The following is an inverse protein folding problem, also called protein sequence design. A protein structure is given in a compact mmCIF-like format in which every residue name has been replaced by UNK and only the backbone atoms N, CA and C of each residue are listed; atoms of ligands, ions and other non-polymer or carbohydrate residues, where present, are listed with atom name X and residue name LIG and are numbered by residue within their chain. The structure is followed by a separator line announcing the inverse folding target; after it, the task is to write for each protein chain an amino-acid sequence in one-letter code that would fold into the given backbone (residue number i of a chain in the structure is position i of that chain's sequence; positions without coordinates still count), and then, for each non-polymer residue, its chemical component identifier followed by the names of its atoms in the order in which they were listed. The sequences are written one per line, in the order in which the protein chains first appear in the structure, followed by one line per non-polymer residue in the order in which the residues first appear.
data_IF_334487266693
#
_entry.id   IF_334487266693
#
_cell.length_a   1.000
_cell.length_b   1.000
_cell.length_c   1.000
_cell.angle_alpha   90.00
_cell.angle_beta   90.00
_cell.angle_gamma   90.00
#
_symmetry.space_group_name_H-M   'P 1'
#
loop_
_entity.id
_entity.type
_entity.pdbx_description
1 polymer ?
#
# COMPACT_ATOMS: atom_id res chain seq x y z
N UNK A 1 -9.44 20.36 -21.51
CA UNK A 1 -10.95 19.78 -20.95
C UNK A 1 -10.81 19.34 -19.45
N UNK A 2 -11.44 19.83 -18.96
CA UNK A 2 -11.46 19.55 -17.04
C UNK A 2 -12.17 18.24 -17.55
N UNK A 3 -11.86 17.27 -16.31
CA UNK A 3 -13.22 16.00 -16.53
C UNK A 3 -13.44 16.26 -15.44
N UNK A 4 -15.15 15.95 -15.44
CA UNK A 4 -15.75 16.24 -14.13
C UNK A 4 -17.32 15.06 -14.39
N UNK A 5 -17.48 14.48 -13.53
CA UNK A 5 -18.64 13.84 -13.45
C UNK A 5 -19.01 13.73 -11.75
N UNK A 6 -20.23 13.19 -11.79
CA UNK A 6 -20.96 12.93 -10.65
C UNK A 6 -21.08 11.44 -10.52
N UNK A 7 -20.62 10.73 -8.87
CA UNK A 7 -21.20 9.59 -8.25
C UNK A 7 -22.33 10.22 -8.13
N UNK A 8 -23.47 9.60 -8.36
CA UNK A 8 -25.00 10.10 -7.67
C UNK A 8 -25.52 8.67 -6.48
N UNK A 9 -25.99 9.15 -5.82
CA UNK A 9 -26.96 8.38 -4.74
C UNK A 9 -26.06 7.32 -4.32
N UNK A 10 -24.50 7.28 -4.04
CA UNK A 10 -23.83 6.37 -3.22
C UNK A 10 -24.22 6.76 -1.80
N UNK A 11 -24.24 5.24 -0.97
CA UNK A 11 -24.90 4.69 0.22
C UNK A 11 -23.32 5.49 1.44
N UNK A 12 -23.01 6.12 2.07
CA UNK A 12 -22.62 5.80 3.05
C UNK A 12 -22.88 4.68 3.82
N UNK A 13 -21.07 4.17 4.71
CA UNK A 13 -21.63 3.18 6.04
C UNK A 13 -22.88 3.49 6.84
N UNK A 14 -23.00 4.54 7.24
CA UNK A 14 -24.31 5.21 8.37
C UNK A 14 -25.62 4.89 7.54
N UNK A 15 -25.55 4.90 6.50
CA UNK A 15 -26.97 4.77 5.56
C UNK A 15 -27.48 6.38 5.18
N UNK A 16 -26.21 7.42 5.18
CA UNK A 16 -26.85 8.64 4.49
C UNK A 16 -26.00 8.39 2.79
N UNK A 17 -27.44 8.92 2.19
CA UNK A 17 -27.51 9.03 0.62
C UNK A 17 -26.74 10.36 0.40
N UNK A 18 -25.54 9.96 -0.75
CA UNK A 18 -24.35 11.34 -1.21
C UNK A 18 -24.45 11.40 -2.67
N UNK A 19 -23.78 12.33 -3.11
CA UNK A 19 -23.25 12.12 -4.26
C UNK A 19 -22.14 13.18 -3.65
N UNK A 20 -20.97 12.28 -4.93
CA UNK A 20 -19.37 12.81 -4.89
C UNK A 20 -19.36 13.80 -6.18
N UNK A 21 -18.97 14.56 -6.13
CA UNK A 21 -18.38 15.63 -7.51
C UNK A 21 -16.91 15.20 -7.58
N UNK A 22 -16.18 14.36 -8.71
CA UNK A 22 -15.11 14.30 -9.24
C UNK A 22 -14.50 15.25 -10.32
N UNK A 23 -13.72 16.30 -9.77
CA UNK A 23 -12.83 16.95 -10.77
C UNK A 23 -11.25 16.81 -11.03
N UNK A 24 -10.81 16.54 -11.77
CA UNK A 24 -9.27 16.53 -12.07
C UNK A 24 -8.60 15.08 -11.53
N UNK A 25 -9.42 14.35 -11.61
CA UNK A 25 -9.14 12.71 -10.49
C UNK A 25 -9.28 13.55 -8.68
N UNK A 26 -9.70 14.34 -8.16
CA UNK A 26 -9.98 14.55 -6.78
C UNK A 26 -11.54 14.96 -6.29
N UNK A 27 -11.97 14.67 -5.33
CA UNK A 27 -13.20 14.83 -4.68
C UNK A 27 -13.02 16.70 -4.80
N UNK A 28 -14.04 16.91 -5.28
CA UNK A 28 -14.38 18.21 -5.67
C UNK A 28 -15.01 18.97 -4.53
N UNK A 29 -16.09 17.87 -4.34
CA UNK A 29 -17.42 18.12 -3.54
C UNK A 29 -18.44 16.81 -2.98
N UNK A 30 -18.65 17.05 -2.08
CA UNK A 30 -19.92 15.73 -1.43
C UNK A 30 -20.79 16.83 -1.14
N UNK A 31 -22.19 16.63 -1.88
CA UNK A 31 -23.70 16.59 -1.26
C UNK A 31 -24.75 15.90 -0.97
N UNK A 32 -25.72 16.62 -0.29
CA UNK A 32 -26.91 15.58 -0.10
C UNK A 32 -27.04 14.66 -1.90
N UNK A 33 -27.87 13.99 -1.98
CA UNK A 33 -28.12 13.18 -3.26
C UNK A 33 -29.13 13.73 -3.61
N UNK A 34 -28.83 13.76 -5.12
CA UNK A 34 -29.60 14.46 -6.20
C UNK A 34 -29.38 15.96 -6.30
N UNK A 35 -28.47 16.49 -5.66
CA UNK A 35 -27.38 18.33 -5.57
C UNK A 35 -26.36 18.05 -6.41
N UNK A 36 -25.89 16.71 -7.01
CA UNK A 36 -24.37 17.02 -7.46
C UNK A 36 -24.39 17.65 -8.92
N UNK A 37 -23.93 18.34 -9.09
CA UNK A 37 -23.65 19.19 -10.61
C UNK A 37 -22.54 19.16 -11.24
N UNK A 38 -23.25 19.09 -12.30
CA UNK A 38 -21.34 19.39 -13.15
C UNK A 38 -21.62 17.35 -14.35
N UNK A 39 -21.23 17.90 -15.65
CA UNK A 39 -20.81 16.74 -16.34
C UNK A 39 -21.29 15.70 -16.39
N UNK A 40 -20.70 14.17 -16.63
CA UNK A 40 -21.31 13.05 -16.57
C UNK A 40 -21.66 12.45 -15.63
N UNK A 41 -22.89 12.09 -15.25
CA UNK A 41 -23.49 11.42 -14.13
C UNK A 41 -23.25 10.02 -14.32
N UNK A 42 -22.75 9.42 -13.00
CA UNK A 42 -23.21 7.40 -13.06
C UNK A 42 -24.10 7.83 -11.92
N UNK A 43 -25.25 7.16 -11.91
CA UNK A 43 -26.13 6.57 -10.68
C UNK A 43 -25.63 5.43 -10.03
N UNK A 44 -25.19 5.82 -8.50
CA UNK A 44 -24.93 3.91 -7.92
C UNK A 44 -25.83 4.05 -6.87
N UNK A 45 -26.72 4.16 -7.06
CA UNK A 45 -27.73 4.04 -6.05
C UNK A 45 -27.56 2.20 -5.54
N UNK A 46 -27.89 2.17 -4.58
CA UNK A 46 -28.30 0.86 -3.46
C UNK A 46 -26.38 0.52 -3.31
N UNK A 47 -25.55 1.25 -3.88
CA UNK A 47 -24.13 1.11 -3.59
C UNK A 47 -23.45 1.72 -2.68
N UNK A 48 -22.26 1.34 -1.60
CA UNK A 48 -21.89 1.88 -0.61
C UNK A 48 -20.74 2.77 -1.14
N UNK A 49 -20.24 3.31 -0.56
CA UNK A 49 -18.96 4.07 -0.26
C UNK A 49 -18.50 4.33 0.66
N UNK A 50 -16.91 4.07 0.99
CA UNK A 50 -16.34 4.21 1.88
C UNK A 50 -15.04 5.23 1.65
N UNK A 51 -13.92 5.66 2.32
CA UNK A 51 -12.61 6.31 1.89
C UNK A 51 -12.01 4.68 1.38
N UNK A 52 -10.88 4.94 1.27
CA UNK A 52 -10.08 3.96 1.00
C UNK A 52 -9.33 3.25 1.97
N UNK A 53 -9.44 1.95 1.29
CA UNK A 53 -8.85 1.11 3.03
C UNK A 53 -7.58 0.99 3.19
N UNK A 54 -6.67 1.54 4.16
CA UNK A 54 -4.79 0.84 4.25
C UNK A 54 -5.05 -0.51 4.79
N UNK A 55 -4.08 -0.84 4.37
CA UNK A 55 -3.43 -2.59 4.78
C UNK A 55 -2.25 -2.38 5.24
N UNK A 56 -1.99 -2.66 6.53
CA UNK A 56 -0.66 -2.53 7.10
C UNK A 56 0.39 -3.52 6.64
N UNK A 57 -0.41 -4.99 6.37
CA UNK A 57 0.38 -6.01 6.52
C UNK A 57 0.43 -7.02 4.93
N UNK A 58 0.76 -6.46 4.10
CA UNK A 58 1.13 -7.46 2.92
C UNK A 58 2.41 -7.76 2.97
N UNK A 59 2.52 -8.49 1.59
CA UNK A 59 4.10 -9.12 0.78
C UNK A 59 3.68 -8.56 -0.78
N UNK A 60 3.90 -7.48 -1.36
CA UNK A 60 3.79 -6.72 -2.40
C UNK A 60 5.02 -6.65 -3.15
N UNK A 61 6.06 -7.79 -3.27
CA UNK A 61 7.13 -7.72 -4.20
C UNK A 61 7.03 -9.49 -4.47
N UNK A 62 6.47 -9.75 -5.91
CA UNK A 62 6.28 -10.82 -6.48
C UNK A 62 7.30 -12.22 -6.93
N UNK A 63 8.68 -11.34 -6.61
CA UNK A 63 9.95 -12.11 -6.58
C UNK A 63 10.41 -12.59 -6.07
N UNK A 64 9.42 -12.58 -4.52
CA UNK A 64 9.61 -13.72 -3.21
C UNK A 64 8.84 -14.18 -3.18
N UNK A 65 9.18 -15.25 -3.48
CA UNK A 65 8.09 -16.92 -3.21
C UNK A 65 7.90 -17.12 -1.85
N UNK A 66 7.14 -17.34 -0.96
CA UNK A 66 5.66 -17.79 -1.65
C UNK A 66 5.03 -16.89 -1.45
N UNK A 67 5.23 -15.47 -0.40
CA UNK A 67 4.26 -14.69 -0.04
C UNK A 67 4.09 -13.56 -1.17
N UNK A 68 5.39 -13.09 -1.88
CA UNK A 68 4.93 -12.10 -2.66
C UNK A 68 3.64 -11.85 -3.65
N UNK A 69 3.19 -10.79 -3.76
CA UNK A 69 2.00 -10.91 -5.33
C UNK A 69 1.99 -9.42 -5.48
N UNK A 70 1.40 -8.97 -6.80
CA UNK A 70 1.54 -7.60 -7.59
C UNK A 70 0.58 -7.14 -6.75
N UNK A 71 1.37 -5.53 -6.54
CA UNK A 71 0.88 -4.35 -6.08
C UNK A 71 -0.40 -4.15 -5.98
N UNK A 72 -1.22 -3.99 -7.56
CA UNK A 72 -2.25 -3.82 -7.53
C UNK A 72 -3.28 -4.80 -7.32
N UNK A 73 -2.64 -5.93 -7.48
CA UNK A 73 -3.82 -6.92 -7.68
C UNK A 73 -3.76 -7.47 -6.19
N UNK A 74 -3.42 -7.00 -5.00
CA UNK A 74 -3.78 -6.91 -3.54
C UNK A 74 -4.13 -5.62 -3.01
N UNK A 75 -3.98 -4.48 -3.93
CA UNK A 75 -4.64 -3.12 -3.56
C UNK A 75 -5.72 -2.60 -4.34
N UNK A 76 -5.90 -1.78 -5.06
CA UNK A 76 -6.71 -1.38 -5.69
C UNK A 76 -7.88 -2.27 -6.82
N UNK A 77 -7.40 -3.40 -6.69
CA UNK A 77 -8.46 -4.31 -7.22
C UNK A 77 -9.09 -5.36 -6.51
N UNK A 78 -8.84 -5.30 -4.81
CA UNK A 78 -9.65 -6.06 -4.04
C UNK A 78 -10.06 -4.31 -3.28
N UNK A 79 -10.11 -2.89 -3.51
CA UNK A 79 -10.44 -2.27 -3.04
C UNK A 79 -9.70 -1.03 -1.89
N UNK A 80 -8.62 -1.57 -1.79
CA UNK A 80 -7.42 -1.42 -1.23
C UNK A 80 -6.93 -0.60 -1.72
N UNK A 81 -6.74 1.25 -1.49
CA UNK A 81 -6.31 1.88 -2.08
C UNK A 81 -4.77 2.40 -1.21
N UNK A 82 -4.37 1.89 -0.34
CA UNK A 82 -3.15 2.31 0.39
C UNK A 82 -2.54 0.84 1.13
N UNK A 83 -1.60 0.04 0.56
CA UNK A 83 -0.88 -0.94 1.32
C UNK A 83 0.70 -0.38 1.97
N UNK A 84 0.92 -0.95 2.73
CA UNK A 84 2.39 -1.26 3.40
C UNK A 84 2.78 -2.25 3.31
N UNK A 85 3.94 -2.78 2.72
CA UNK A 85 4.56 -4.09 2.43
C UNK A 85 5.62 -4.05 3.81
N UNK A 86 5.33 -5.27 4.18
CA UNK A 86 5.47 -5.70 5.81
C UNK A 86 6.74 -6.34 5.70
N UNK A 87 7.85 -5.84 5.28
CA UNK A 87 9.54 -6.29 4.51
C UNK A 87 9.18 -7.64 4.13
N UNK A 88 9.10 -7.23 2.91
CA UNK A 88 9.60 -8.45 1.66
C UNK A 88 11.02 -7.77 1.39
N UNK A 89 11.23 -6.70 1.37
CA UNK A 89 12.94 -6.28 0.66
C UNK A 89 13.59 -5.62 2.44
N UNK A 90 14.60 -6.01 2.20
CA UNK A 90 15.47 -5.41 3.34
C UNK A 90 16.48 -4.31 2.37
N UNK A 91 17.08 -3.82 2.55
CA UNK A 91 17.96 -2.32 2.40
C UNK A 91 18.94 -2.79 0.36
N UNK A 92 19.22 -4.30 0.34
CA UNK A 92 19.67 -4.78 -0.77
C UNK A 92 18.39 -4.64 -1.92
N UNK A 93 17.40 -4.70 -2.05
CA UNK A 93 16.15 -4.64 -2.78
C UNK A 93 15.02 -3.50 -2.71
N UNK A 94 15.63 -2.67 -1.60
CA UNK A 94 14.53 -2.09 -1.61
C UNK A 94 14.27 -0.90 -2.82
N UNK A 95 15.05 -0.62 -3.25
CA UNK A 95 15.04 0.24 -4.60
C UNK A 95 14.23 -0.86 -5.96
N UNK A 96 13.60 -1.80 -6.33
CA UNK A 96 12.92 -2.82 -6.61
C UNK A 96 11.55 -2.35 -6.34
N UNK A 97 11.34 -2.41 -4.89
CA UNK A 97 10.04 -2.09 -4.69
C UNK A 97 9.67 -1.16 -4.90
N UNK A 98 10.40 0.04 -4.53
CA UNK A 98 10.20 1.48 -5.08
C UNK A 98 9.58 1.98 -6.62
N UNK A 99 10.73 0.82 -7.45
CA UNK A 99 10.04 1.37 -8.71
C UNK A 99 9.07 0.75 -9.45
N UNK A 100 8.03 -0.26 -8.65
CA UNK A 100 7.16 -0.87 -8.25
C UNK A 100 6.00 -0.01 -8.28
N UNK A 101 6.06 0.50 -6.91
CA UNK A 101 5.09 2.18 -6.70
C UNK A 101 5.40 2.95 -7.50
N UNK A 102 6.44 3.24 -8.46
CA UNK A 102 5.75 4.20 -9.51
C UNK A 102 5.12 3.82 -10.65
N UNK A 103 4.67 2.70 -11.02
CA UNK A 103 3.79 2.03 -11.71
C UNK A 103 2.60 1.66 -11.40
N UNK A 104 2.43 1.84 -10.08
CA UNK A 104 1.11 0.94 -9.57
C UNK A 104 0.23 2.23 -9.07
N UNK A 105 -1.45 1.93 -9.53
CA UNK A 105 -2.12 2.33 -8.89
C UNK A 105 -2.38 2.96 -7.72
N UNK A 106 -2.21 1.44 -6.57
CA UNK A 106 -1.87 1.55 -5.27
C UNK A 106 -1.08 2.10 -4.88
N UNK A 107 -1.86 3.06 -3.66
CA UNK A 107 -0.40 3.85 -2.78
C UNK A 107 0.51 2.80 -2.26
N UNK A 108 1.57 2.59 -2.51
CA UNK A 108 2.80 1.51 -1.61
C UNK A 108 3.59 2.30 -1.16
N UNK A 109 3.50 1.79 0.28
CA UNK A 109 4.71 2.29 1.17
C UNK A 109 5.72 0.72 1.76
N UNK A 110 6.76 0.70 2.49
CA UNK A 110 6.61 -0.42 3.24
C UNK A 110 7.52 -0.12 4.23
N UNK A 111 7.51 -1.47 5.35
CA UNK A 111 8.23 -1.66 6.25
C UNK A 111 9.63 -1.84 5.54
N UNK A 112 11.28 -1.50 5.93
CA UNK A 112 12.07 -1.88 5.40
C UNK A 112 12.89 -2.96 6.67
N UNK A 113 12.69 -4.34 6.07
CA UNK A 113 13.60 -5.55 6.60
C UNK A 113 14.75 -4.81 7.29
N UNK A 114 14.98 -5.50 8.72
CA UNK A 114 16.19 -5.24 9.16
C UNK A 114 17.20 -5.96 8.49
N UNK A 115 16.95 -7.14 7.85
CA UNK A 115 17.73 -7.69 7.40
C UNK A 115 17.99 -7.35 6.15
N UNK A 116 19.22 -7.33 5.25
CA UNK A 116 19.18 -6.40 3.99
C UNK A 116 18.86 -7.27 2.96
N UNK A 117 19.08 -8.76 2.84
CA UNK A 117 18.38 -9.85 2.26
C UNK A 117 16.68 -9.90 2.11
N UNK A 118 16.01 -9.11 3.07
CA UNK A 118 14.63 -9.62 3.32
C UNK A 118 14.25 -10.77 3.36
N UNK A 119 12.81 -10.59 2.46
CA UNK A 119 12.45 -12.46 2.04
C UNK A 119 12.89 -13.60 1.27
N UNK A 120 13.91 -12.97 0.59
CA UNK A 120 14.71 -14.09 0.07
C UNK A 120 14.79 -15.36 0.43
N UNK A 121 14.90 -14.98 1.80
CA UNK A 121 15.21 -16.10 2.43
C UNK A 121 13.58 -16.20 3.76
N UNK A 122 13.58 -17.74 4.29
CA UNK A 122 12.40 -17.44 4.94
C UNK A 122 12.62 -17.56 6.50
N UNK A 123 14.14 -17.43 7.01
CA UNK A 123 15.22 -17.39 7.80
C UNK A 123 15.75 -16.45 7.97
N UNK A 124 15.14 -15.33 7.27
CA UNK A 124 16.25 -13.72 7.27
C UNK A 124 16.39 -13.20 8.41
N UNK A 125 16.89 -13.72 9.55
CA UNK A 125 17.76 -13.29 10.94
C UNK A 125 18.41 -14.50 11.62
N UNK A 126 18.66 -15.16 10.76
CA UNK A 126 19.31 -16.96 11.09
C UNK A 126 20.66 -15.91 11.19
N UNK A 127 20.93 -15.17 10.06
CA UNK A 127 22.86 -14.85 10.16
C UNK A 127 22.58 -13.80 10.19
N UNK A 128 23.67 -13.05 11.43
CA UNK A 128 24.14 -11.57 11.80
C UNK A 128 24.80 -11.26 10.49
N UNK A 129 25.17 -11.38 9.89
CA UNK A 129 25.68 -10.54 8.78
C UNK A 129 25.12 -10.12 7.82
N UNK A 130 23.58 -10.60 7.82
CA UNK A 130 22.80 -10.24 6.88
C UNK A 130 21.74 -8.66 7.62
N UNK A 131 22.43 -8.39 9.09
CA UNK A 131 22.13 -7.32 9.61
C UNK A 131 23.11 -6.03 9.46
N UNK A 132 22.94 -5.45 8.81
CA UNK A 132 23.92 -4.35 8.21
C UNK A 132 22.70 -2.78 8.33
N UNK A 133 23.26 -2.29 9.57
CA UNK A 133 22.73 -1.25 10.25
C UNK A 133 23.09 0.36 9.36
N UNK A 134 24.68 0.23 8.84
CA UNK A 134 24.48 1.03 7.71
C UNK A 134 24.02 1.31 6.51
N UNK A 135 23.39 0.04 5.99
CA UNK A 135 22.45 0.28 4.55
C UNK A 135 21.04 0.40 5.42
N UNK A 136 20.73 0.06 6.32
CA UNK A 136 19.31 -0.09 6.73
C UNK A 136 19.14 1.78 6.50
N UNK A 137 20.35 2.31 7.55
CA UNK A 137 20.24 3.90 7.56
C UNK A 137 20.23 4.75 5.98
N UNK A 138 21.25 4.23 5.80
CA UNK A 138 21.18 4.96 3.67
C UNK A 138 19.60 4.13 3.15
N UNK A 139 19.15 3.36 3.50
CA UNK A 139 18.24 3.13 2.78
C UNK A 139 16.90 3.68 3.09
N UNK A 140 17.08 4.42 4.73
CA UNK A 140 15.47 4.86 5.46
C UNK A 140 16.06 6.26 4.69
N UNK A 141 17.19 6.27 4.72
CA UNK A 141 17.30 8.31 4.40
C UNK A 141 16.89 8.46 2.76
N UNK A 142 17.29 7.37 2.21
CA UNK A 142 17.30 7.91 0.58
C UNK A 142 15.67 7.39 0.17
N UNK A 143 14.94 6.83 0.92
CA UNK A 143 13.66 6.37 0.54
C UNK A 143 12.92 6.79 1.59
N UNK A 144 12.78 7.99 2.50
CA UNK A 144 11.86 8.28 3.13
C UNK A 144 10.63 8.63 3.17
N UNK A 145 10.79 9.11 1.66
CA UNK A 145 8.85 9.04 1.02
C UNK A 145 7.90 7.66 1.41
N UNK A 146 8.99 6.97 1.30
CA UNK A 146 8.09 5.41 0.75
C UNK A 146 8.66 4.57 2.66
N UNK A 147 9.61 5.06 3.07
CA UNK A 147 10.13 3.33 4.04
C UNK A 147 9.35 4.42 5.42
N UNK A 148 8.32 3.63 5.83
CA UNK A 148 7.54 3.93 6.81
C UNK A 148 8.18 3.86 8.12
N UNK A 149 8.90 2.54 8.34
CA UNK A 149 9.15 2.01 9.63
C UNK A 149 10.10 1.01 9.25
N UNK A 150 10.25 0.32 10.63
CA UNK A 150 11.13 -1.40 10.05
C UNK A 150 10.63 -2.68 10.52
N UNK A 151 10.98 -3.70 9.65
CA UNK A 151 10.13 -5.32 10.05
C UNK A 151 11.65 -5.92 10.70
N UNK A 152 10.95 -6.01 11.31
CA UNK A 152 11.82 -7.92 12.47
C UNK A 152 10.92 -8.80 12.68
N UNK A 153 11.41 -9.80 12.08
CA UNK A 153 10.24 -11.20 12.51
C UNK A 153 10.80 -12.01 13.20
N UNK A 154 10.35 -12.10 14.64
CA UNK A 154 11.19 -12.39 15.73
C UNK A 154 10.85 -13.89 15.99
N UNK A 155 10.36 -14.71 15.15
CA UNK A 155 9.77 -16.25 15.03
C UNK A 155 11.11 -17.32 15.64
N UNK A 156 11.06 -18.30 16.39
CA UNK A 156 12.25 -19.29 16.39
C UNK A 156 12.60 -19.91 15.00
N UNK A 157 11.98 -20.00 13.78
CA UNK A 157 12.26 -20.34 12.63
C UNK A 157 13.53 -19.40 11.71
N UNK A 158 12.82 -17.93 12.28
CA UNK A 158 13.08 -17.05 11.70
C UNK A 158 14.90 -16.78 11.95
N UNK A 159 14.90 -16.49 13.36
CA UNK A 159 15.82 -15.92 14.22
C UNK A 159 16.88 -17.29 14.53
N UNK A 160 16.42 -18.55 14.19
CA UNK A 160 17.59 -19.53 14.88
C UNK A 160 17.87 -19.53 16.07
N UNK A 161 19.28 -19.85 15.45
CA UNK A 161 20.49 -19.48 16.78
C UNK A 161 21.48 -18.42 16.64
N UNK A 162 20.37 -17.19 16.09
CA UNK A 162 21.18 -15.88 15.94
C UNK A 162 21.75 -15.31 17.24
N UNK A 163 21.18 -15.52 18.29
CA UNK A 163 21.10 -14.76 19.19
C UNK A 163 20.14 -13.39 19.60
N UNK A 164 19.39 -13.22 18.23
CA UNK A 164 18.93 -12.12 18.21
C UNK A 164 17.75 -12.41 19.20
#
# INVERSE_FOLDING_TARGET
MTERFVLRNVKRVNGEEIDIVIENNKIAQVTKAGAGEGGKVRDYSGTYVSSGWIDLHVHAFPEFDPYGDEVDEIGVKQGVTTIVDAGSCGADRIADLVKSREQAKTNLFAFLNISRIGLKRIDELSNMEWIDKEKVIEAVEKYKDVIVGLKARMSKSVVCDSGI
#
